data_IF_383488047387
#
_entry.id   IF_383488047387
#
_cell.length_a   1.000
_cell.length_b   1.000
_cell.length_c   1.000
_cell.angle_alpha   90.00
_cell.angle_beta   90.00
_cell.angle_gamma   90.00
#
_symmetry.space_group_name_H-M   'P 1'
#
loop_
_entity.id
_entity.type
_entity.pdbx_description
1 polymer ?
#
# COMPACT_ATOMS: atom_id res chain seq x y z
N UNK A 1 15.97 -12.16 -16.17
CA UNK A 1 15.16 -11.92 -15.08
C UNK A 1 15.99 -10.92 -14.57
N UNK A 2 15.96 -9.63 -14.81
CA UNK A 2 16.74 -8.40 -13.20
C UNK A 2 16.04 -8.90 -12.36
N UNK A 3 16.83 -9.23 -11.48
CA UNK A 3 16.89 -9.80 -9.76
C UNK A 3 16.14 -8.04 -9.47
N UNK A 4 15.07 -8.28 -8.44
CA UNK A 4 14.66 -7.21 -7.94
C UNK A 4 15.96 -6.55 -6.67
N UNK A 5 15.92 -5.96 -6.42
CA UNK A 5 16.68 -5.26 -5.22
C UNK A 5 16.20 -5.75 -4.20
N UNK A 6 16.59 -5.67 -2.90
CA UNK A 6 16.06 -6.05 -1.43
C UNK A 6 14.32 -5.03 -1.21
N UNK A 7 15.01 -4.07 -1.71
CA UNK A 7 14.13 -2.92 -1.40
C UNK A 7 12.42 -2.75 -2.22
N UNK A 8 13.52 -3.24 -3.46
CA UNK A 8 12.10 -3.65 -4.12
C UNK A 8 11.32 -4.51 -3.97
N UNK A 9 12.20 -6.03 -3.80
CA UNK A 9 11.29 -7.21 -3.03
C UNK A 9 10.36 -6.82 -2.06
N UNK A 10 10.99 -5.89 -1.17
CA UNK A 10 10.08 -5.57 0.07
C UNK A 10 8.60 -4.42 -0.46
N UNK A 11 9.28 -3.74 -1.28
CA UNK A 11 7.93 -2.89 -2.01
C UNK A 11 6.87 -3.67 -2.57
N UNK A 12 7.25 -4.65 -3.17
CA UNK A 12 6.36 -5.78 -4.38
C UNK A 12 5.08 -6.48 -3.17
N UNK A 13 6.44 -7.04 -2.03
CA UNK A 13 5.50 -7.46 -1.09
C UNK A 13 4.76 -7.14 -0.07
N UNK A 14 4.76 -5.71 -0.05
CA UNK A 14 3.97 -4.76 0.57
C UNK A 14 2.73 -4.30 -0.07
N UNK A 15 3.04 -3.51 -1.42
CA UNK A 15 1.85 -3.73 -2.41
C UNK A 15 1.07 -5.11 -2.81
N UNK A 16 1.29 -6.10 -2.18
CA UNK A 16 0.60 -7.56 -2.66
C UNK A 16 -0.24 -7.76 -1.65
N UNK A 17 0.57 -7.05 -0.23
CA UNK A 17 -0.21 -7.68 1.22
C UNK A 17 -0.96 -6.26 1.17
N UNK A 18 -1.07 -5.40 1.26
CA UNK A 18 -1.92 -3.96 0.58
C UNK A 18 -3.37 -4.62 0.06
N UNK A 19 -2.80 -4.71 -1.29
CA UNK A 19 -4.21 -5.13 -2.05
C UNK A 19 -4.73 -6.22 -1.46
N UNK A 20 -4.70 -7.68 -1.05
CA UNK A 20 -4.44 -8.63 -0.68
C UNK A 20 -5.93 -8.37 0.45
N UNK A 21 -5.26 -7.40 1.33
CA UNK A 21 -5.63 -6.85 2.69
C UNK A 21 -7.05 -6.01 2.29
N UNK A 22 -7.42 -5.34 1.36
CA UNK A 22 -8.50 -4.44 0.80
C UNK A 22 -9.27 -5.07 -0.04
N UNK A 23 -9.02 -5.89 -0.76
CA UNK A 23 -9.74 -7.34 -1.17
C UNK A 23 -10.60 -7.90 -0.48
N UNK A 24 -10.05 -8.35 0.60
CA UNK A 24 -10.32 -8.90 1.91
C UNK A 24 -11.73 -8.07 2.03
N UNK A 25 -11.37 -6.89 2.61
CA UNK A 25 -12.58 -6.06 2.97
C UNK A 25 -13.33 -5.90 2.13
N UNK A 26 -13.34 -5.53 0.86
CA UNK A 26 -14.40 -5.74 -0.49
C UNK A 26 -15.15 -6.91 -0.91
N UNK A 27 -14.65 -8.13 -0.45
CA UNK A 27 -14.77 -9.46 -0.89
C UNK A 27 -14.25 -9.30 -2.23
N UNK A 28 -13.99 -10.89 -3.19
CA UNK A 28 -14.06 -11.50 -4.41
C UNK A 28 -14.95 -11.08 -5.28
N UNK A 29 -16.39 -11.26 -4.21
CA UNK A 29 -17.64 -11.16 -5.28
C UNK A 29 -18.01 -9.18 -5.65
N UNK A 30 -17.51 -8.72 -4.53
CA UNK A 30 -17.77 -6.89 -4.63
C UNK A 30 -16.52 -6.31 -5.75
N UNK A 31 -15.53 -7.28 -5.93
CA UNK A 31 -14.53 -6.86 -6.83
C UNK A 31 -15.02 -7.49 -8.12
N UNK A 32 -15.62 -8.30 -8.35
CA UNK A 32 -16.27 -9.13 -9.48
C UNK A 32 -16.75 -8.04 -9.98
N UNK A 33 -18.05 -7.68 -9.69
CA UNK A 33 -19.17 -7.09 -9.70
C UNK A 33 -18.70 -5.71 -10.12
N UNK A 34 -17.89 -4.86 -9.36
CA UNK A 34 -17.31 -3.40 -9.28
C UNK A 34 -16.39 -3.30 -11.21
N UNK A 35 -15.69 -4.64 -11.20
CA UNK A 35 -14.97 -4.63 -12.38
C UNK A 35 -15.78 -4.95 -13.63
N UNK A 36 -17.20 -5.58 -13.74
CA UNK A 36 -17.03 -7.12 -14.48
C UNK A 36 -16.80 -8.15 -14.78
N UNK A 37 -16.20 -8.14 -13.93
CA UNK A 37 -15.16 -9.93 -13.86
C UNK A 37 -16.22 -10.77 -13.81
N UNK A 38 -15.14 -11.64 -14.18
CA UNK A 38 -16.07 -13.49 -13.48
C UNK A 38 -15.57 -13.87 -11.83
N UNK A 39 -16.42 -13.81 -11.33
CA UNK A 39 -15.22 -14.76 -9.73
C UNK A 39 -14.41 -15.04 -9.94
N UNK A 40 -14.31 -16.28 -11.08
CA UNK A 40 -12.60 -17.23 -11.51
C UNK A 40 -11.55 -16.18 -11.79
N UNK A 41 -11.79 -15.56 -12.88
CA UNK A 41 -10.83 -14.30 -12.78
C UNK A 41 -10.40 -13.53 -12.03
N UNK A 42 -11.16 -13.35 -10.88
CA UNK A 42 -10.66 -12.85 -9.72
C UNK A 42 -9.49 -13.70 -8.80
N UNK A 43 -10.27 -14.74 -8.39
CA UNK A 43 -9.65 -16.03 -7.96
C UNK A 43 -8.00 -16.10 -8.82
N UNK A 44 -7.91 -16.40 -10.17
CA UNK A 44 -6.72 -16.49 -11.11
C UNK A 44 -5.85 -15.09 -11.23
N UNK A 45 -6.25 -14.19 -10.83
CA UNK A 45 -5.63 -12.21 -10.38
C UNK A 45 -5.17 -12.61 -9.09
N UNK A 46 -5.45 -13.29 -7.82
CA UNK A 46 -4.97 -13.45 -6.67
C UNK A 46 -3.81 -14.62 -6.82
N UNK A 47 -4.16 -15.97 -7.83
CA UNK A 47 -3.37 -16.93 -7.51
C UNK A 47 -1.79 -16.60 -8.82
N UNK A 48 -1.00 -15.94 -8.48
CA UNK A 48 0.22 -15.45 -8.86
C UNK A 48 0.13 -14.17 -9.68
N UNK A 49 -0.96 -14.04 -10.72
CA UNK A 49 -0.54 -12.71 -11.68
C UNK A 49 -0.29 -11.16 -10.61
N UNK A 50 -1.61 -11.24 -9.33
CA UNK A 50 -0.90 -10.17 -8.45
C UNK A 50 0.43 -10.05 -8.03
N UNK A 51 1.18 -11.22 -7.32
CA UNK A 51 2.48 -11.47 -7.24
C UNK A 51 3.32 -10.58 -8.40
N UNK A 52 3.18 -11.21 -9.77
CA UNK A 52 3.82 -10.75 -10.70
C UNK A 52 3.58 -9.13 -11.00
N UNK A 53 2.83 -8.54 -10.84
CA UNK A 53 2.04 -7.29 -11.23
C UNK A 53 2.91 -6.21 -9.86
N UNK A 54 2.76 -6.64 -9.02
CA UNK A 54 3.71 -6.00 -7.81
C UNK A 54 4.71 -5.90 -8.03
N UNK A 55 5.49 -6.96 -8.01
CA UNK A 55 7.07 -6.96 -8.69
C UNK A 55 7.36 -5.85 -9.76
N UNK A 56 6.80 -6.04 -10.59
CA UNK A 56 6.57 -5.04 -12.18
C UNK A 56 6.66 -3.53 -11.37
N UNK A 57 5.31 -3.27 -11.11
CA UNK A 57 5.06 -1.94 -10.02
C UNK A 57 7.06 -1.38 -9.09
N UNK A 58 7.18 -2.34 -8.14
CA UNK A 58 8.57 -2.71 -7.58
C UNK A 58 9.17 -2.44 -8.31
N UNK A 59 9.71 -3.04 -9.50
CA UNK A 59 10.74 -2.66 -10.55
C UNK A 59 10.85 -1.54 -11.13
N UNK A 60 9.69 -0.63 -11.20
CA UNK A 60 9.40 0.70 -11.72
C UNK A 60 9.22 1.65 -10.76
N UNK A 61 10.01 1.03 -9.21
CA UNK A 61 9.99 1.88 -8.03
C UNK A 61 8.82 2.18 -8.07
N UNK A 62 7.35 2.17 -7.87
CA UNK A 62 6.46 2.67 -7.71
C UNK A 62 5.93 1.40 -6.52
N UNK A 63 5.06 2.18 -5.71
CA UNK A 63 4.30 1.77 -4.65
C UNK A 63 3.11 2.33 -4.53
N UNK A 64 1.77 1.03 -4.62
CA UNK A 64 0.65 1.38 -4.09
C UNK A 64 0.55 1.63 -2.70
N UNK A 65 -0.42 2.81 -2.35
CA UNK A 65 -1.28 3.40 -0.95
C UNK A 65 -2.54 3.76 -1.08
N UNK A 66 -3.23 3.68 -0.08
CA UNK A 66 -4.44 3.71 0.12
C UNK A 66 -5.06 5.55 -0.51
N UNK A 67 -5.88 5.27 -1.29
CA UNK A 67 -6.54 6.86 -1.55
C UNK A 67 -6.33 8.06 -0.98
N UNK A 68 -6.71 7.80 0.77
CA UNK A 68 -6.69 8.43 1.51
C UNK A 68 -5.65 8.83 1.89
N UNK A 69 -4.10 7.90 1.97
CA UNK A 69 -2.68 8.06 2.25
C UNK A 69 -2.52 9.52 1.55
N UNK A 70 -1.72 10.59 2.55
CA UNK A 70 -0.91 11.86 2.26
C UNK A 70 0.76 11.42 2.30
N UNK A 71 0.99 11.98 0.87
CA UNK A 71 2.18 12.26 0.37
C UNK A 71 3.17 12.87 0.74
N UNK A 72 4.29 13.11 1.60
CA UNK A 72 4.84 13.90 2.38
C UNK A 72 6.03 14.04 2.13
N UNK A 73 6.79 14.99 1.65
CA UNK A 73 8.28 15.19 1.20
C UNK A 73 9.40 14.41 2.74
N UNK A 74 10.14 14.49 2.70
CA UNK A 74 11.03 14.06 4.01
C UNK A 74 11.19 15.18 4.81
N UNK A 75 10.98 16.58 4.34
CA UNK A 75 11.31 17.58 5.14
C UNK A 75 9.83 18.06 5.83
N UNK A 76 8.57 17.88 5.10
CA UNK A 76 7.07 17.83 5.65
C UNK A 76 6.95 17.19 6.54
N UNK A 77 7.34 15.47 6.51
CA UNK A 77 7.91 14.45 7.57
C UNK A 77 8.21 15.24 8.41
N UNK A 78 9.51 15.37 8.78
CA UNK A 78 10.20 16.08 10.01
C UNK A 78 9.29 17.28 10.67
N UNK A 79 8.86 17.99 10.46
CA UNK A 79 8.43 19.31 10.60
C UNK A 79 7.29 18.35 10.90
N UNK A 80 5.88 18.06 10.94
CA UNK A 80 4.78 17.18 10.91
C UNK A 80 5.98 16.38 12.98
N UNK A 81 6.27 15.89 12.75
CA UNK A 81 6.89 14.59 13.84
C UNK A 81 7.35 16.08 14.91
N UNK A 82 7.87 17.48 14.55
CA UNK A 82 8.83 17.98 15.44
C UNK A 82 7.57 18.93 16.21
N UNK A 83 6.60 19.22 15.41
CA UNK A 83 5.14 20.10 15.86
C UNK A 83 4.20 18.72 17.06
N UNK A 84 4.45 17.59 16.39
CA UNK A 84 3.69 16.57 17.30
C UNK A 84 4.12 16.47 18.66
N UNK A 85 5.51 16.32 18.38
CA UNK A 85 6.15 16.60 20.33
C UNK A 85 5.96 17.58 21.48
N UNK A 86 6.22 18.67 20.68
CA UNK A 86 5.80 20.07 20.75
C UNK A 86 4.11 20.09 21.82
N UNK A 87 3.17 19.64 20.26
CA UNK A 87 2.36 19.27 21.08
C UNK A 87 1.69 18.62 22.24
N UNK A 88 2.32 17.36 22.35
CA UNK A 88 2.18 16.36 23.47
C UNK A 88 2.55 17.24 24.85
N UNK A 89 3.90 17.65 24.71
CA UNK A 89 4.52 18.50 25.63
C UNK A 89 3.50 19.69 26.42
N UNK A 90 2.95 20.59 25.54
CA UNK A 90 1.45 21.55 26.11
C UNK A 90 0.77 20.75 26.47
N UNK A 91 0.64 19.90 26.25
CA UNK A 91 -0.63 18.50 26.98
C UNK A 91 -0.17 18.29 28.29
N UNK A 92 1.11 17.58 28.64
CA UNK A 92 1.54 17.68 29.50
C UNK A 92 1.41 18.63 30.61
N UNK A 93 2.38 19.77 30.35
CA UNK A 93 2.58 20.59 30.88
C UNK A 93 1.37 21.97 31.56
N UNK A 94 0.02 21.72 30.89
CA UNK A 94 -1.14 21.75 31.18
C UNK A 94 -2.04 21.15 32.01
N UNK A 95 -1.25 19.82 32.10
CA UNK A 95 -2.21 19.32 33.82
C UNK A 95 -1.45 19.27 34.83
#
# INVERSE_FOLDING_TARGET
>A
MTKLSPKQAATARNNERLVLRHLAALSQKGLSDAMGWSESKVSRMKDGELEDLCAALAALDLKIVPIDACVVTPHERKFMAEQMILHYQRVLDDE
#
